data_IF_411285431981
#
_entry.id   IF_411285431981
#
_cell.length_a   1.000
_cell.length_b   1.000
_cell.length_c   1.000
_cell.angle_alpha   90.00
_cell.angle_beta   90.00
_cell.angle_gamma   90.00
#
_symmetry.space_group_name_H-M   'P 1'
#
loop_
_entity.id
_entity.type
_entity.pdbx_description
1 polymer ?
#
# COMPACT_ATOMS: atom_id res chain seq x y z
N UNK A 1 1.36 16.18 13.56
CA UNK A 1 0.94 14.87 13.64
C UNK A 1 1.22 14.59 11.50
N UNK A 2 1.66 13.40 11.27
CA UNK A 2 1.29 13.00 10.07
C UNK A 2 1.26 11.40 9.91
N UNK A 3 0.64 10.56 9.34
CA UNK A 3 0.25 9.56 9.33
C UNK A 3 0.97 8.58 8.63
N UNK A 4 2.16 7.72 8.77
CA UNK A 4 2.83 6.75 8.59
C UNK A 4 1.94 5.04 8.37
N UNK A 5 2.68 4.71 7.39
CA UNK A 5 2.80 3.26 7.51
C UNK A 5 3.99 2.17 7.05
N UNK A 6 3.72 1.10 7.94
CA UNK A 6 4.26 -0.06 7.17
C UNK A 6 3.64 -1.17 6.81
N UNK A 7 4.55 -1.95 5.54
CA UNK A 7 3.87 -3.42 4.87
C UNK A 7 4.57 -4.33 5.29
N UNK A 8 3.95 -4.88 6.37
CA UNK A 8 4.44 -5.88 7.12
C UNK A 8 4.89 -7.08 6.15
N UNK A 9 5.36 -8.38 7.05
CA UNK A 9 5.26 -9.60 6.35
C UNK A 9 4.14 -10.58 6.61
N UNK A 10 3.21 -9.95 7.73
CA UNK A 10 2.31 -10.91 8.24
C UNK A 10 1.00 -11.06 7.53
N UNK A 11 0.53 -11.83 7.53
CA UNK A 11 -1.18 -12.73 6.99
C UNK A 11 -1.92 -12.36 8.21
N UNK A 12 -3.45 -12.37 7.70
CA UNK A 12 -3.94 -12.26 8.67
C UNK A 12 -4.22 -13.23 10.09
N UNK A 13 -3.73 -14.34 9.61
CA UNK A 13 -3.39 -15.47 10.98
C UNK A 13 -2.61 -15.28 11.77
N UNK A 14 -1.52 -14.38 11.37
CA UNK A 14 -0.58 -14.14 12.09
C UNK A 14 -0.68 -13.66 13.11
N UNK A 15 -1.36 -12.56 12.94
CA UNK A 15 -1.98 -11.64 13.56
C UNK A 15 -2.63 -11.91 15.08
N UNK A 16 -2.16 -12.33 16.03
CA UNK A 16 -2.78 -12.23 17.28
C UNK A 16 -3.10 -11.39 18.67
N UNK A 17 -2.46 -10.22 18.12
CA UNK A 17 -2.77 -9.35 18.95
C UNK A 17 -2.47 -7.84 18.43
N UNK A 18 -3.47 -6.87 18.71
CA UNK A 18 -3.31 -5.73 18.74
C UNK A 18 -2.34 -4.90 18.75
N UNK A 19 -1.65 -3.81 17.69
CA UNK A 19 -0.62 -3.01 17.69
C UNK A 19 -0.33 -2.33 18.68
N UNK A 20 0.54 -1.64 19.28
CA UNK A 20 0.96 -0.76 20.35
C UNK A 20 -0.12 0.68 20.24
N UNK A 21 0.32 1.01 19.04
CA UNK A 21 -0.11 2.32 18.32
C UNK A 21 -0.88 1.55 16.93
N UNK A 22 -1.85 3.05 16.65
CA UNK A 22 -2.35 2.39 14.94
C UNK A 22 -3.35 1.54 14.95
N UNK A 23 -2.98 0.93 13.42
CA UNK A 23 -4.29 0.16 13.30
C UNK A 23 -3.22 -0.70 12.31
N UNK A 24 -4.11 -2.12 12.16
CA UNK A 24 -3.77 -3.19 11.02
C UNK A 24 -4.66 -3.21 10.28
N UNK A 25 -4.10 -3.17 9.01
CA UNK A 25 -5.18 -2.90 7.72
C UNK A 25 -5.02 -4.41 7.17
N UNK A 26 -6.18 -5.34 6.64
CA UNK A 26 -6.28 -6.28 5.75
C UNK A 26 -7.07 -5.86 4.80
N UNK A 27 -6.87 -6.67 3.81
CA UNK A 27 -7.69 -7.24 2.53
C UNK A 27 -7.52 -5.86 1.43
N UNK A 28 -6.26 -5.13 1.94
CA UNK A 28 -6.08 -4.14 0.24
C UNK A 28 -5.63 -5.02 -0.64
N UNK A 29 -6.08 -4.57 -2.23
CA UNK A 29 -5.92 -5.47 -3.48
C UNK A 29 -5.06 -4.61 -4.37
N UNK A 30 -3.36 -4.77 -4.73
CA UNK A 30 -2.60 -3.94 -5.38
C UNK A 30 -3.35 -4.16 -6.81
N UNK A 31 -3.08 -3.08 -7.53
CA UNK A 31 -3.68 -3.21 -8.79
C UNK A 31 -2.73 -2.26 -10.07
N UNK A 32 -2.13 -2.75 -11.31
CA UNK A 32 -1.13 -2.18 -12.10
C UNK A 32 -0.18 -2.32 -11.59
N UNK A 33 0.44 -3.53 -10.83
CA UNK A 33 1.75 -3.65 -10.00
C UNK A 33 1.97 -5.02 -9.31
N UNK A 34 3.23 -5.94 -8.91
CA UNK A 34 3.11 -6.71 -8.23
C UNK A 34 3.66 -6.76 -6.54
N UNK A 35 3.68 -7.39 -5.88
CA UNK A 35 4.45 -7.26 -4.49
C UNK A 35 5.66 -8.20 -4.56
N UNK A 36 6.29 -7.72 -3.83
CA UNK A 36 7.57 -8.61 -3.11
C UNK A 36 7.73 -8.67 -1.54
N UNK A 37 6.69 -9.70 -1.48
CA UNK A 37 6.62 -10.07 0.04
C UNK A 37 8.15 -10.41 0.45
N UNK A 38 9.31 -10.58 -0.17
CA UNK A 38 9.99 -11.07 0.84
C UNK A 38 11.02 -9.51 1.08
N UNK A 39 10.85 -8.73 0.16
CA UNK A 39 11.64 -7.20 0.11
C UNK A 39 10.71 -6.03 0.41
N UNK A 40 9.43 -6.96 0.73
CA UNK A 40 8.09 -5.58 1.21
C UNK A 40 8.19 -4.90 0.59
N UNK A 41 8.23 -4.37 -0.74
CA UNK A 41 8.32 -3.49 -1.94
C UNK A 41 7.64 -3.66 -3.38
N UNK A 42 7.72 -2.68 -3.39
CA UNK A 42 6.81 -3.04 -5.51
C UNK A 42 8.17 -3.77 -6.75
N UNK A 43 6.85 -4.56 -7.55
CA UNK A 43 7.53 -5.62 -8.24
C UNK A 43 6.79 -5.35 -9.37
N UNK A 44 7.60 -5.37 -10.31
CA UNK A 44 6.55 -6.03 -11.64
C UNK A 44 5.71 -6.64 -11.81
N UNK A 45 4.51 -6.59 -12.44
CA UNK A 45 2.85 -7.54 -12.43
C UNK A 45 3.61 -8.71 -13.14
N UNK A 46 2.95 -9.81 -12.27
CA UNK A 46 3.52 -11.38 -12.96
C UNK A 46 2.09 -11.44 -14.18
N UNK A 47 2.52 -11.78 -15.33
CA UNK A 47 1.59 -11.57 -16.75
C UNK A 47 -0.17 -12.55 -15.95
N UNK A 48 -1.17 -11.84 -16.21
CA UNK A 48 -2.39 -12.87 -16.17
C UNK A 48 -2.93 -12.54 -14.84
N UNK A 49 -1.73 -11.92 -14.07
CA UNK A 49 -2.51 -11.52 -12.47
C UNK A 49 -2.93 -9.80 -12.80
N UNK A 50 -3.91 -9.66 -12.52
CA UNK A 50 -4.49 -8.45 -12.34
C UNK A 50 -4.81 -8.20 -11.09
N UNK A 51 -4.41 -8.40 -10.17
CA UNK A 51 -4.78 -8.21 -8.82
C UNK A 51 -3.66 -9.17 -8.02
N UNK A 52 -2.94 -8.10 -7.10
CA UNK A 52 -2.01 -9.04 -5.70
C UNK A 52 -2.44 -8.72 -4.70
N UNK A 53 -3.07 -9.62 -3.48
CA UNK A 53 -3.52 -9.28 -2.06
C UNK A 53 -2.05 -8.44 -1.26
N UNK A 54 -2.23 -7.79 -1.17
CA UNK A 54 -1.08 -6.74 0.27
C UNK A 54 -1.08 -7.98 1.20
N UNK A 55 -0.22 -7.94 2.17
CA UNK A 55 0.00 -8.05 3.36
C UNK A 55 -0.34 -7.37 4.47
N UNK A 56 -0.92 -7.61 5.59
CA UNK A 56 -1.09 -6.28 6.58
C UNK A 56 -0.26 -5.05 6.45
N UNK A 57 -1.17 -4.27 6.61
CA UNK A 57 -0.31 -2.56 6.76
C UNK A 57 -0.31 -2.07 8.13
N UNK A 58 0.73 -2.37 8.70
CA UNK A 58 0.38 -1.08 9.70
C UNK A 58 0.17 0.22 9.52
N UNK A 59 -0.51 0.92 10.28
CA UNK A 59 -0.68 2.40 10.35
C UNK A 59 -0.90 3.20 11.55
N UNK A 60 -0.15 4.30 11.74
CA UNK A 60 0.21 4.99 12.66
C UNK A 60 0.59 6.36 12.67
N UNK A 61 0.58 6.95 13.59
CA UNK A 61 0.73 8.55 13.83
C UNK A 61 2.11 8.89 14.18
N UNK A 62 2.80 9.44 13.29
CA UNK A 62 4.14 10.26 13.77
C UNK A 62 4.03 11.50 14.08
N UNK A 63 4.76 12.15 14.95
CA UNK A 63 5.07 13.44 15.60
C UNK A 63 6.50 13.86 14.76
N UNK A 64 6.43 14.34 13.54
CA UNK A 64 7.55 14.85 12.70
C UNK A 64 7.50 15.64 11.77
N UNK A 65 8.43 16.71 11.78
CA UNK A 65 8.50 17.83 11.04
C UNK A 65 8.85 17.78 9.71
N UNK A 66 9.67 16.56 9.59
CA UNK A 66 10.47 16.15 8.66
C UNK A 66 9.59 15.62 7.58
N UNK A 67 10.04 15.94 5.68
CA UNK A 67 9.38 15.13 4.75
C UNK A 67 9.86 14.16 4.64
N UNK A 68 8.72 13.39 4.05
CA UNK A 68 8.70 11.95 3.92
C UNK A 68 9.55 11.67 2.16
N UNK A 69 10.59 10.53 2.84
CA UNK A 69 11.38 9.95 2.06
C UNK A 69 10.96 10.23 0.12
N UNK A 70 11.71 10.95 -0.55
CA UNK A 70 10.63 10.98 -1.70
C UNK A 70 11.21 9.63 -2.99
N UNK A 71 11.75 8.91 -2.50
CA UNK A 71 11.99 6.96 -2.74
C UNK A 71 10.67 6.41 -2.42
N UNK A 72 9.91 6.94 -1.61
CA UNK A 72 8.38 6.29 -1.22
C UNK A 72 7.73 6.25 -2.59
N UNK A 73 7.32 5.50 -3.06
CA UNK A 73 5.71 5.86 -4.43
C UNK A 73 4.21 5.76 -3.30
N UNK A 74 4.08 7.43 -3.38
CA UNK A 74 2.39 7.47 -2.63
C UNK A 74 1.45 6.85 -3.80
N UNK A 75 0.94 5.55 -3.08
CA UNK A 75 0.44 4.85 -3.65
C UNK A 75 -1.60 5.21 -3.23
N UNK A 76 -2.15 6.38 -4.16
CA UNK A 76 -3.54 5.65 -3.96
C UNK A 76 -4.26 4.66 -3.67
N UNK A 77 -4.99 4.70 -2.72
CA UNK A 77 -6.31 4.11 -2.21
C UNK A 77 -7.50 4.14 -2.67
N UNK A 78 -8.19 3.27 -3.05
CA UNK A 78 -9.40 3.46 -3.51
C UNK A 78 -10.30 2.71 -2.99
N UNK A 79 -11.46 3.07 -2.88
CA UNK A 79 -12.84 1.90 -2.47
C UNK A 79 -13.06 0.42 -3.59
N UNK A 80 -12.65 0.98 -4.99
CA UNK A 80 -13.13 0.10 -6.14
C UNK A 80 -12.24 0.48 -7.05
N UNK A 81 -12.66 -0.52 -7.98
CA UNK A 81 -11.52 -0.15 -9.22
C UNK A 81 -11.94 1.00 -10.07
N UNK A 82 -13.13 1.47 -10.08
CA UNK A 82 -13.72 2.41 -10.72
C UNK A 82 -12.99 3.99 -9.58
N UNK A 83 -11.71 4.16 -10.44
CA UNK A 83 -11.15 5.19 -9.79
C UNK A 83 -11.55 6.54 -9.95
N UNK A 84 -11.98 7.20 -9.18
CA UNK A 84 -12.77 8.94 -9.18
C UNK A 84 -12.43 9.27 -7.89
N UNK A 85 -12.17 10.44 -7.77
CA UNK A 85 -12.33 11.34 -6.33
C UNK A 85 -13.28 10.79 -5.28
N UNK A 86 -14.94 10.30 -6.08
CA UNK A 86 -15.45 9.57 -4.94
C UNK A 86 -15.23 8.35 -4.22
N UNK A 87 -14.14 7.86 -5.11
CA UNK A 87 -13.97 6.53 -4.34
C UNK A 87 -12.29 6.58 -3.82
N UNK A 88 -11.95 7.57 -3.53
CA UNK A 88 -10.76 7.85 -3.10
C UNK A 88 -11.00 7.42 -1.25
N UNK A 89 -9.90 7.27 -1.13
CA UNK A 89 -9.92 7.20 0.90
C UNK A 89 -8.54 7.79 1.10
N UNK A 90 -7.35 7.94 0.82
CA UNK A 90 -6.21 7.99 1.34
C UNK A 90 -5.27 7.68 0.45
N UNK A 91 -3.61 7.77 0.64
CA UNK A 91 -2.44 7.53 0.11
C UNK A 91 -1.48 6.70 1.35
N UNK A 92 -1.32 5.76 0.58
CA UNK A 92 -0.06 4.94 1.38
C UNK A 92 1.52 4.95 0.84
N UNK A 93 2.66 4.85 1.76
CA UNK A 93 3.50 5.06 0.86
C UNK A 93 4.36 3.65 0.97
N UNK A 94 4.61 3.36 -0.51
CA UNK A 94 5.22 2.27 -0.74
C UNK A 94 6.83 1.90 -0.94
N UNK A 95 7.62 0.74 -0.40
CA UNK A 95 8.49 0.81 -1.21
C UNK A 95 8.66 0.62 -2.53
N UNK A 96 9.80 0.80 -3.04
CA UNK A 96 10.23 0.53 -4.30
C UNK A 96 11.65 0.88 -4.60
N UNK A 97 12.12 -0.09 -5.70
CA UNK A 97 13.49 0.21 -6.20
C UNK A 97 13.49 1.14 -8.04
N UNK A 98 11.86 1.08 -8.39
CA UNK A 98 11.72 2.26 -9.20
C UNK A 98 11.47 3.27 -8.80
N UNK A 99 12.25 4.58 -9.68
CA UNK A 99 11.79 6.18 -9.59
C UNK A 99 10.03 5.74 -9.22
N UNK A 100 9.43 6.67 -7.91
CA UNK A 100 8.02 6.83 -7.89
C UNK A 100 7.24 7.34 -9.43
N UNK A 101 7.77 7.91 -10.17
CA UNK A 101 6.88 7.96 -11.41
C UNK A 101 6.63 7.19 -12.33
N UNK A 102 7.74 5.79 -12.19
CA UNK A 102 7.77 4.95 -13.00
C UNK A 102 5.90 4.16 -12.49
N UNK A 103 5.57 4.27 -11.55
CA UNK A 103 4.08 3.97 -10.73
C UNK A 103 3.30 4.82 -10.95
N UNK A 104 3.30 5.90 -10.80
CA UNK A 104 2.57 6.96 -11.85
C UNK A 104 2.64 6.71 -12.67
N UNK A 105 3.07 6.98 -13.96
CA UNK A 105 2.69 6.53 -15.17
C UNK A 105 2.08 4.99 -15.42
N UNK A 106 2.09 3.90 -14.57
CA UNK A 106 1.69 2.86 -14.68
C UNK A 106 0.05 2.59 -14.14
N UNK A 107 0.07 3.81 -13.37
CA UNK A 107 -1.76 3.98 -12.63
C UNK A 107 -1.67 3.24 -11.59
N UNK A 108 -0.77 2.52 -10.28
CA UNK A 108 -0.41 1.70 -9.76
C UNK A 108 -1.53 2.30 -8.64
N UNK A 109 -2.32 1.56 -7.73
CA UNK A 109 -2.91 2.02 -7.06
C UNK A 109 -3.30 0.64 -5.85
N UNK A 110 -4.11 1.15 -5.16
CA UNK A 110 -4.83 -0.30 -4.49
C UNK A 110 -6.31 0.02 -3.87
N UNK A 111 -6.69 -1.30 -4.06
CA UNK A 111 -8.34 -1.17 -3.90
C UNK A 111 -8.72 -1.93 -2.24
N UNK A 112 -9.59 -0.99 -2.07
CA UNK A 112 -10.02 -2.09 -1.10
C UNK A 112 -11.33 -3.15 -1.08
N UNK A 113 -11.94 -3.20 -2.58
CA UNK A 113 -12.23 -4.24 -3.37
C UNK A 113 -12.31 -4.05 -4.83
N UNK A 114 -12.17 -5.97 -5.12
CA UNK A 114 -11.82 -5.86 -6.90
C UNK A 114 -13.08 -6.29 -7.45
N UNK A 115 -14.13 -6.28 -6.70
CA UNK A 115 -15.77 -6.63 -7.40
C UNK A 115 -16.36 -5.33 -7.67
#
# INVERSE_FOLDING_TARGET
>A
VVLHNDVTRMNKEDVTTPPQEGVYIQGLFMDGAGWDRKNSKLAEPTPKVLYVTMPIIHVYAINTKGAKDPKLYVCPVYKKPRRTDLTFITALYLKTTQNPDHWVMRGVALLCDIK
#
